data_IF_474331014569
#
_entry.id   IF_474331014569
#
_cell.length_a   1.000
_cell.length_b   1.000
_cell.length_c   1.000
_cell.angle_alpha   90.00
_cell.angle_beta   90.00
_cell.angle_gamma   90.00
#
_symmetry.space_group_name_H-M   'P 1'
#
loop_
_entity.id
_entity.type
_entity.pdbx_description
1 polymer ?
#
# COMPACT_ATOMS: atom_id res chain seq x y z
N UNK A 1 19.03 4.07 11.79
CA UNK A 1 18.86 2.68 12.19
C UNK A 1 18.32 3.11 13.74
N UNK A 2 17.30 2.50 14.06
CA UNK A 2 17.24 2.39 15.93
C UNK A 2 18.34 1.98 16.51
N UNK A 3 17.96 1.74 17.74
CA UNK A 3 18.78 1.52 19.38
C UNK A 3 19.41 0.10 19.08
N UNK A 4 18.59 -0.65 18.50
CA UNK A 4 18.57 -1.63 17.97
C UNK A 4 19.59 -2.45 16.68
N UNK A 5 19.97 -1.48 16.21
CA UNK A 5 20.45 -2.15 14.76
C UNK A 5 19.48 -2.03 13.71
N UNK A 6 17.76 -1.90 14.07
CA UNK A 6 16.83 -2.09 12.78
C UNK A 6 16.72 -1.24 11.92
N UNK A 7 16.21 -1.34 11.08
CA UNK A 7 15.76 -1.01 9.72
C UNK A 7 14.60 0.03 9.98
N UNK A 8 14.55 0.97 9.68
CA UNK A 8 13.03 1.89 9.94
C UNK A 8 12.32 2.52 8.82
N UNK A 9 11.42 2.04 8.98
CA UNK A 9 10.54 1.83 7.55
C UNK A 9 9.59 3.61 8.41
N UNK A 10 9.61 4.37 7.19
CA UNK A 10 8.83 5.66 6.95
C UNK A 10 7.57 5.53 6.13
N UNK A 11 6.10 6.24 6.67
CA UNK A 11 5.10 6.09 5.76
C UNK A 11 4.76 7.55 6.29
N UNK A 12 4.30 8.20 4.60
CA UNK A 12 4.06 9.38 4.96
C UNK A 12 2.40 8.84 4.16
N UNK A 13 1.65 9.56 5.17
CA UNK A 13 0.07 8.86 4.92
C UNK A 13 -0.87 10.00 4.27
N UNK A 14 -0.15 10.57 2.62
CA UNK A 14 -0.92 11.83 2.10
C UNK A 14 -2.39 11.42 1.46
N UNK A 15 -3.31 12.15 1.79
CA UNK A 15 -4.45 12.56 1.49
C UNK A 15 -4.66 11.85 -0.35
N UNK A 16 -3.57 12.17 -1.45
CA UNK A 16 -3.87 11.52 -2.45
C UNK A 16 -2.85 9.91 -2.59
N UNK A 17 -2.03 9.95 -1.87
CA UNK A 17 -0.85 9.06 -2.15
C UNK A 17 0.25 9.08 -0.77
N UNK A 18 -0.06 7.47 -0.66
CA UNK A 18 1.21 7.22 0.39
C UNK A 18 2.54 6.86 -0.05
N UNK A 19 3.51 7.18 0.30
CA UNK A 19 4.87 7.14 0.42
C UNK A 19 5.63 6.37 1.99
N UNK A 20 6.06 5.49 1.18
CA UNK A 20 7.18 4.77 1.81
C UNK A 20 8.58 3.95 1.92
N UNK A 21 8.86 4.05 2.32
CA UNK A 21 10.52 3.77 2.44
C UNK A 21 11.57 3.32 3.74
N UNK A 22 13.12 3.26 3.86
CA UNK A 22 13.63 3.58 5.03
C UNK A 22 13.97 4.34 5.20
N UNK A 23 13.84 4.94 6.77
CA UNK A 23 14.95 5.97 7.17
C UNK A 23 16.45 6.45 6.60
N UNK A 24 16.89 7.43 5.79
CA UNK A 24 17.76 8.00 5.41
C UNK A 24 17.93 7.54 3.80
N UNK A 25 16.95 7.22 3.62
CA UNK A 25 16.77 7.30 1.66
C UNK A 25 16.41 8.99 1.08
N UNK A 26 16.72 8.89 -0.09
CA UNK A 26 16.71 10.07 -0.57
C UNK A 26 15.49 10.49 -0.93
N UNK A 27 15.44 9.32 -1.88
CA UNK A 27 13.93 9.03 -2.35
C UNK A 27 12.82 8.37 -1.60
N UNK A 28 11.63 8.14 -1.75
CA UNK A 28 10.41 7.14 -1.14
C UNK A 28 10.60 5.90 -2.12
N UNK A 29 10.76 4.13 -1.31
CA UNK A 29 10.63 3.45 -1.93
C UNK A 29 9.62 2.82 -2.81
N UNK A 30 8.34 3.25 -2.64
CA UNK A 30 7.18 2.83 -2.55
C UNK A 30 6.36 4.16 -2.60
N UNK A 31 5.37 4.22 -3.80
CA UNK A 31 4.40 5.58 -3.85
C UNK A 31 3.52 4.41 -4.68
N UNK A 32 1.68 4.96 -3.77
CA UNK A 32 1.04 4.15 -4.07
C UNK A 32 -0.29 4.86 -3.30
N UNK A 33 -1.54 5.10 -4.30
CA UNK A 33 -2.85 5.97 -3.99
C UNK A 33 -3.30 5.39 -2.94
N UNK A 34 -3.53 6.54 -2.22
CA UNK A 34 -4.41 6.80 -0.72
C UNK A 34 -6.01 6.26 -1.02
N UNK A 35 -5.74 4.84 -1.99
CA UNK A 35 -7.10 4.70 -2.25
C UNK A 35 -7.35 3.09 -1.32
N UNK A 36 -8.74 2.67 -1.12
CA UNK A 36 -9.45 1.36 -0.60
C UNK A 36 -10.41 1.15 -1.47
N UNK A 37 -10.54 0.25 -2.06
CA UNK A 37 -12.06 -0.38 -3.23
C UNK A 37 -12.77 -0.90 -2.00
N UNK A 38 -13.65 -0.91 -2.30
CA UNK A 38 -14.95 -2.09 -1.86
C UNK A 38 -15.79 -2.01 -3.17
N UNK A 39 -15.31 -3.82 -3.32
CA UNK A 39 -16.60 -3.87 -4.30
C UNK A 39 -18.02 -3.82 -4.03
N UNK A 40 -18.46 -3.29 -5.19
CA UNK A 40 -20.35 -2.56 -4.66
C UNK A 40 -21.69 -3.85 -4.81
N UNK A 41 -20.76 -5.05 -5.01
CA UNK A 41 -21.55 -6.46 -4.97
C UNK A 41 -21.88 -6.79 -3.73
N UNK A 42 -22.77 -7.30 -3.27
CA UNK A 42 -23.42 -7.49 -1.85
C UNK A 42 -22.33 -8.78 -1.66
N UNK A 43 -21.93 -8.75 -0.29
CA UNK A 43 -21.41 -9.67 0.14
C UNK A 43 -22.02 -11.08 0.27
N UNK A 44 -23.29 -10.90 -0.34
CA UNK A 44 -24.09 -12.80 -0.05
C UNK A 44 -23.81 -12.70 -1.63
N UNK A 45 -23.33 -12.04 -2.85
CA UNK A 45 -22.80 -12.47 -3.82
C UNK A 45 -22.08 -13.87 -3.90
N UNK A 46 -23.15 -15.18 -4.00
CA UNK A 46 -21.74 -16.53 -3.92
C UNK A 46 -21.54 -16.73 -5.60
N UNK A 47 -20.33 -17.19 -6.25
CA UNK A 47 -20.28 -17.54 -7.37
C UNK A 47 -19.83 -18.67 -7.17
N UNK A 48 -20.82 -19.89 -7.16
CA UNK A 48 -20.58 -21.11 -7.08
C UNK A 48 -20.24 -21.22 -5.73
N UNK A 49 -19.84 -22.06 -5.15
CA UNK A 49 -19.51 -22.34 -3.87
C UNK A 49 -18.63 -20.96 -2.93
N UNK A 50 -18.05 -19.86 -3.44
CA UNK A 50 -17.02 -19.56 -2.98
C UNK A 50 -17.72 -18.01 -2.39
N UNK A 51 -17.68 -18.09 -1.54
CA UNK A 51 -17.37 -16.67 -0.63
C UNK A 51 -16.31 -15.47 -0.93
N UNK A 52 -17.18 -14.48 -1.44
CA UNK A 52 -16.30 -13.17 -1.76
C UNK A 52 -16.24 -12.49 -0.20
N UNK A 53 -15.00 -12.40 0.13
CA UNK A 53 -14.36 -12.08 1.18
C UNK A 53 -14.05 -10.86 1.04
N UNK A 54 -14.31 -9.62 1.51
CA UNK A 54 -14.21 -8.09 1.23
C UNK A 54 -13.23 -7.63 2.01
N UNK A 55 -11.72 -8.22 1.87
CA UNK A 55 -10.70 -7.17 2.66
C UNK A 55 -9.80 -7.25 0.83
N UNK A 56 -9.56 -5.60 0.50
CA UNK A 56 -9.06 -5.36 -0.54
C UNK A 56 -7.85 -3.88 -0.23
N UNK A 57 -7.21 -4.43 0.99
CA UNK A 57 -6.10 -3.42 1.34
C UNK A 57 -5.19 -2.75 0.09
N UNK A 58 -5.93 -1.70 -0.45
CA UNK A 58 -4.85 -0.98 -1.41
C UNK A 58 -4.14 -1.08 -2.18
N UNK A 59 -3.89 -2.32 -2.56
CA UNK A 59 -2.95 -2.57 -3.82
C UNK A 59 -3.44 -2.52 -4.73
N UNK A 60 -3.77 -1.77 -5.51
CA UNK A 60 -3.54 -1.18 -6.91
C UNK A 60 -2.74 -0.08 -7.02
N UNK A 61 -1.44 -0.63 -7.31
CA UNK A 61 -0.02 0.08 -7.94
C UNK A 61 0.84 0.33 -6.93
N UNK A 62 1.48 0.42 -6.92
CA UNK A 62 2.54 0.48 -6.34
C UNK A 62 3.48 1.06 -7.60
N UNK A 63 3.72 1.98 -8.21
CA UNK A 63 4.62 2.36 -9.36
C UNK A 63 5.69 2.94 -8.60
N UNK A 64 6.70 1.79 -8.65
CA UNK A 64 8.09 2.28 -8.26
C UNK A 64 8.73 2.86 -9.54
N UNK A 65 8.42 4.35 -9.24
CA UNK A 65 9.10 5.02 -9.38
C UNK A 65 10.53 4.82 -8.97
N UNK A 66 11.25 4.48 -9.63
CA UNK A 66 13.05 4.65 -9.28
C UNK A 66 13.46 5.38 -9.98
N UNK A 67 13.50 7.03 -9.22
CA UNK A 67 14.02 7.89 -9.44
C UNK A 67 15.49 7.50 -9.40
N UNK A 68 16.50 6.89 -9.79
CA UNK A 68 18.09 6.75 -10.22
C UNK A 68 18.08 7.71 -10.85
N UNK A 69 19.50 8.87 -10.76
CA UNK A 69 19.56 9.92 -11.53
C UNK A 69 19.46 10.30 -13.36
#
# INVERSE_FOLDING_TARGET
>A
MDSQGRKVVVCDNGTGFVKCGYAGSNFPEHIFPALVGRPIIRSTAKVGNIEIKLNFAGQLIARSRVGHP
#
